data_IF_302185102336
#
_entry.id   IF_302185102336
#
_cell.length_a   1.000
_cell.length_b   1.000
_cell.length_c   1.000
_cell.angle_alpha   90.00
_cell.angle_beta   90.00
_cell.angle_gamma   90.00
#
_symmetry.space_group_name_H-M   'P 1'
#
loop_
_entity.id
_entity.type
_entity.pdbx_description
1 polymer ?
#
# COMPACT_ATOMS: atom_id res chain seq x y z
N UNK A 1 13.24 -15.88 -23.71
CA UNK A 1 13.06 -15.39 -22.19
C UNK A 1 11.47 -15.68 -21.86
N UNK A 2 11.45 -15.80 -20.46
CA UNK A 2 9.80 -16.38 -19.97
C UNK A 2 9.47 -15.10 -19.58
N UNK A 3 8.16 -15.06 -19.37
CA UNK A 3 7.55 -13.53 -18.66
C UNK A 3 8.02 -13.76 -16.96
N UNK A 4 8.51 -14.80 -16.37
CA UNK A 4 8.78 -14.60 -15.30
C UNK A 4 10.50 -13.86 -15.02
N UNK A 5 11.00 -13.74 -16.17
CA UNK A 5 12.38 -13.34 -16.27
C UNK A 5 12.27 -11.61 -16.07
N UNK A 6 11.11 -11.31 -16.81
CA UNK A 6 10.56 -9.44 -16.61
C UNK A 6 10.14 -9.12 -15.57
N UNK A 7 9.23 -10.11 -14.46
CA UNK A 7 9.00 -9.87 -13.66
C UNK A 7 10.19 -9.44 -12.29
N UNK A 8 10.28 -8.68 -11.65
CA UNK A 8 11.12 -8.81 -10.71
C UNK A 8 10.82 -9.29 -9.63
N UNK A 9 11.95 -10.32 -8.78
CA UNK A 9 11.88 -10.48 -7.31
C UNK A 9 11.50 -10.16 -6.75
N UNK A 10 10.26 -9.87 -5.59
CA UNK A 10 10.35 -8.98 -4.33
C UNK A 10 10.60 -9.48 -3.16
N UNK A 11 10.81 -9.09 -2.27
CA UNK A 11 10.77 -9.72 -0.90
C UNK A 11 9.27 -10.22 -0.07
N UNK A 12 8.51 -8.79 -0.49
CA UNK A 12 7.03 -8.97 0.33
C UNK A 12 6.34 -9.17 -1.17
N UNK A 13 5.25 -9.94 -0.85
CA UNK A 13 4.16 -10.03 -1.65
C UNK A 13 2.83 -8.89 -1.19
N UNK A 14 2.64 -7.87 -1.67
CA UNK A 14 1.52 -7.47 -1.33
C UNK A 14 -0.10 -7.95 -1.16
N UNK A 15 -0.08 -9.14 -2.10
CA UNK A 15 -1.71 -9.72 -1.78
C UNK A 15 -1.50 -10.54 -0.55
N UNK A 16 -0.30 -11.02 -0.27
CA UNK A 16 -0.69 -11.79 1.31
C UNK A 16 -0.03 -10.44 2.91
N UNK A 17 -0.33 -9.12 2.26
CA UNK A 17 0.14 -8.14 3.81
C UNK A 17 -1.50 -7.82 4.21
N UNK A 18 -1.50 -7.98 5.71
CA UNK A 18 -3.31 -7.57 6.32
C UNK A 18 -3.71 -6.64 6.58
N UNK A 19 -4.90 -6.39 4.97
CA UNK A 19 -5.56 -5.07 4.96
C UNK A 19 -5.81 -4.18 6.35
N UNK A 20 -5.16 -3.35 6.59
CA UNK A 20 -4.98 -2.72 8.01
C UNK A 20 -5.39 -0.99 7.66
N UNK A 21 -5.87 -0.55 6.57
CA UNK A 21 -6.11 0.55 6.35
C UNK A 21 -7.54 0.68 5.92
N UNK A 22 -8.21 1.36 6.90
CA UNK A 22 -9.87 1.43 6.21
C UNK A 22 -9.85 2.01 5.35
N UNK A 23 -11.36 1.79 4.23
CA UNK A 23 -11.42 2.85 3.05
C UNK A 23 -11.44 4.12 3.37
N UNK A 24 -11.92 4.92 4.75
CA UNK A 24 -11.80 6.09 4.79
C UNK A 24 -10.43 6.54 4.96
N UNK A 25 -9.36 6.28 5.69
CA UNK A 25 -8.01 6.50 5.15
C UNK A 25 -7.98 6.02 4.01
N UNK A 26 -7.67 5.12 3.49
CA UNK A 26 -7.48 5.33 1.71
C UNK A 26 -7.83 6.16 1.27
N UNK A 27 -8.82 6.78 0.97
CA UNK A 27 -9.31 7.99 0.31
C UNK A 27 -8.44 9.13 0.87
N UNK A 28 -8.47 9.64 1.96
CA UNK A 28 -8.38 11.01 2.37
C UNK A 28 -7.29 10.97 2.94
N UNK A 29 -6.06 9.68 2.97
CA UNK A 29 -4.80 9.80 3.43
C UNK A 29 -3.85 9.77 2.68
N UNK A 30 -4.40 8.43 2.01
CA UNK A 30 -3.20 8.35 0.81
C UNK A 30 -3.47 8.41 -0.74
N UNK A 31 -4.39 8.19 -0.96
CA UNK A 31 -5.14 8.22 -2.82
C UNK A 31 -4.56 10.14 -3.18
N UNK A 32 -4.69 10.40 -2.62
CA UNK A 32 -4.46 12.67 -2.70
C UNK A 32 -2.78 12.94 -2.81
N UNK A 33 -2.21 11.92 -2.20
CA UNK A 33 -0.52 11.91 -1.88
C UNK A 33 -0.04 10.81 -3.14
N UNK A 34 -0.36 9.51 -3.33
CA UNK A 34 0.26 8.83 -4.26
C UNK A 34 0.21 9.35 -5.66
N UNK A 35 1.20 9.38 -5.76
CA UNK A 35 1.58 9.87 -7.51
C UNK A 35 1.33 9.25 -8.87
N UNK A 36 0.50 8.20 -8.46
CA UNK A 36 -0.13 7.13 -9.47
C UNK A 36 -1.77 7.60 -9.67
N UNK A 37 -1.96 8.44 -8.58
CA UNK A 37 -3.41 8.49 -8.26
C UNK A 37 -3.32 10.08 -8.67
N UNK A 38 -2.37 10.66 -9.09
CA UNK A 38 -2.53 12.43 -9.61
C UNK A 38 -4.18 12.98 -10.41
N UNK A 39 -4.90 13.18 -9.91
CA UNK A 39 -6.10 13.49 -10.60
C UNK A 39 -7.47 13.23 -10.20
N UNK A 40 -7.27 11.60 -9.61
CA UNK A 40 -8.97 10.49 -8.97
C UNK A 40 -9.37 11.33 -7.78
N UNK A 41 -8.13 11.73 -6.86
CA UNK A 41 -9.23 12.77 -6.11
C UNK A 41 -8.83 14.17 -5.61
N UNK A 42 -9.99 15.05 -5.49
CA UNK A 42 -9.87 16.18 -5.10
C UNK A 42 -8.26 16.73 -4.48
N UNK A 43 -7.21 17.42 -5.12
CA UNK A 43 -6.31 17.85 -3.94
C UNK A 43 -6.79 19.15 -3.55
N UNK A 44 -7.40 18.63 -2.63
CA UNK A 44 -7.88 19.91 -1.84
C UNK A 44 -6.33 20.29 -1.52
N UNK A 45 -6.55 21.81 -1.39
CA UNK A 45 -5.15 22.74 -0.75
C UNK A 45 -4.47 22.32 0.45
N UNK A 46 -5.36 21.17 1.16
CA UNK A 46 -4.90 21.12 2.30
C UNK A 46 -4.22 19.11 2.57
N UNK A 47 -2.70 19.34 2.51
CA UNK A 47 -1.76 18.26 3.12
C UNK A 47 -2.31 17.53 4.36
N UNK A 48 -1.91 16.26 4.06
CA UNK A 48 -2.12 15.15 4.78
C UNK A 48 -2.39 15.53 6.41
N UNK A 49 -3.88 15.10 7.05
CA UNK A 49 -3.92 15.58 8.34
C UNK A 49 -3.80 14.43 9.29
N UNK A 50 -2.10 14.61 9.53
CA UNK A 50 -1.23 12.92 10.26
C UNK A 50 -1.46 13.85 11.73
N UNK A 51 -2.03 12.85 12.39
CA UNK A 51 -2.06 13.15 14.03
C UNK A 51 -1.24 12.32 15.33
N UNK A 52 -1.52 12.65 15.74
CA UNK A 52 -0.65 11.63 17.07
C UNK A 52 -1.22 10.51 17.29
N UNK A 53 -2.18 9.95 16.93
CA UNK A 53 -3.33 8.96 16.94
C UNK A 53 -2.61 7.97 15.68
N UNK A 54 -2.46 8.51 14.81
CA UNK A 54 -2.21 7.89 13.26
C UNK A 54 -0.53 7.54 13.67
N UNK A 55 0.50 8.52 14.23
CA UNK A 55 1.49 8.57 14.33
C UNK A 55 2.06 6.86 15.01
N UNK A 56 1.10 7.25 16.23
CA UNK A 56 1.41 5.55 17.47
C UNK A 56 1.11 4.72 16.31
N UNK A 57 0.22 4.62 15.30
CA UNK A 57 -0.79 2.90 14.65
C UNK A 57 0.90 2.82 13.82
N UNK A 58 1.55 3.87 13.11
CA UNK A 58 2.41 4.31 12.53
C UNK A 58 3.71 3.30 12.91
N UNK A 59 4.11 3.81 14.15
CA UNK A 59 5.08 3.58 15.32
C UNK A 59 5.22 1.82 15.02
N UNK A 60 3.79 1.20 15.42
CA UNK A 60 3.87 -0.50 15.44
C UNK A 60 4.35 -1.44 14.51
N UNK A 61 4.66 -0.64 13.08
CA UNK A 61 5.44 -1.31 12.42
C UNK A 61 6.97 -1.10 11.97
N UNK A 62 7.29 -2.13 12.32
CA UNK A 62 8.79 -2.42 12.13
C UNK A 62 9.44 -1.63 11.12
N UNK A 63 10.72 -0.73 11.40
CA UNK A 63 11.25 0.18 10.60
C UNK A 63 11.76 -0.67 9.63
N UNK A 64 12.45 -2.17 9.87
CA UNK A 64 12.76 -2.70 8.59
C UNK A 64 11.70 -3.07 7.32
N UNK A 65 10.53 -3.33 8.14
CA UNK A 65 9.09 -3.92 7.21
C UNK A 65 8.91 -2.80 6.32
N UNK A 66 8.99 -1.32 6.47
CA UNK A 66 8.62 -0.33 5.97
C UNK A 66 9.88 -0.03 4.93
N UNK A 67 11.30 -0.66 5.15
CA UNK A 67 12.44 -0.39 3.83
C UNK A 67 12.15 -1.23 2.91
N UNK A 68 11.79 -2.41 3.49
CA UNK A 68 11.53 -3.57 2.45
C UNK A 68 10.25 -3.40 1.66
N UNK A 69 9.03 -2.91 2.06
CA UNK A 69 8.04 -2.63 1.42
C UNK A 69 8.40 -0.91 0.35
N UNK A 70 9.50 -0.43 0.41
CA UNK A 70 10.09 0.49 -0.33
C UNK A 70 10.79 0.36 -1.16
N UNK A 71 11.87 -0.64 -1.20
CA UNK A 71 12.89 -1.66 -1.71
C UNK A 71 12.12 -1.58 -2.54
N UNK A 72 11.17 -2.47 -2.66
CA UNK A 72 10.38 -3.28 -3.31
C UNK A 72 9.23 -2.76 -4.72
N UNK A 73 8.63 -1.49 -3.96
CA UNK A 73 8.21 -0.21 -4.85
C UNK A 73 9.15 -0.06 -5.99
N UNK A 74 10.88 0.79 -5.14
CA UNK A 74 11.68 1.25 -5.91
C UNK A 74 11.87 0.02 -7.38
N UNK A 75 11.76 -1.01 -6.80
CA UNK A 75 12.31 -1.84 -7.39
C UNK A 75 11.30 -2.33 -9.12
N UNK A 76 10.07 -2.13 -8.49
CA UNK A 76 8.79 -2.06 -9.31
C UNK A 76 8.70 -0.82 -10.13
N UNK A 77 8.80 0.01 -10.15
CA UNK A 77 8.71 1.52 -10.75
C UNK A 77 10.10 1.62 -11.44
N UNK A 78 11.46 0.99 -11.43
CA UNK A 78 11.95 0.94 -12.29
C UNK A 78 11.92 -0.25 -12.97
N UNK A 79 11.47 -1.35 -13.24
CA UNK A 79 10.74 -2.20 -13.95
C UNK A 79 10.08 -1.88 -15.24
N UNK A 80 8.86 -1.02 -14.50
CA UNK A 80 7.71 -0.53 -15.54
C UNK A 80 8.17 0.66 -16.63
N UNK A 81 8.93 1.48 -15.93
CA UNK A 81 9.57 2.72 -16.78
C UNK A 81 10.30 1.69 -17.93
N UNK A 82 11.25 0.74 -17.39
CA UNK A 82 11.89 -0.12 -18.57
C UNK A 82 10.98 -0.93 -19.36
N UNK A 83 10.20 -1.60 -19.09
CA UNK A 83 9.43 -2.19 -19.93
C UNK A 83 8.36 -1.14 -20.41
N UNK A 84 7.91 0.32 -20.42
CA UNK A 84 7.23 1.22 -20.86
C UNK A 84 7.93 1.61 -21.93
N UNK A 85 9.58 1.40 -21.69
CA UNK A 85 10.24 2.21 -22.89
C UNK A 85 10.37 1.36 -24.05
N UNK A 86 10.49 -0.01 -23.42
CA UNK A 86 10.39 -1.29 -24.77
C UNK A 86 9.52 -1.46 -25.49
N UNK A 87 8.34 -1.27 -24.68
CA UNK A 87 6.73 -1.45 -25.46
C UNK A 87 6.43 -0.43 -26.21
N UNK A 88 7.21 0.61 -26.09
CA UNK A 88 6.98 2.13 -27.11
C UNK A 88 8.00 1.86 -28.35
N UNK A 89 9.26 1.24 -27.81
CA UNK A 89 10.45 0.66 -28.80
C UNK A 89 9.67 -0.20 -29.98
N UNK A 90 9.31 -0.76 -29.55
CA UNK A 90 8.16 -1.86 -30.28
C UNK A 90 7.29 -1.53 -30.68
N UNK A 91 6.24 -1.32 -30.66
CA UNK A 91 5.05 -0.42 -31.07
C UNK A 91 5.46 0.60 -32.42
N UNK A 92 6.61 1.46 -32.12
CA UNK A 92 7.14 2.25 -33.32
C UNK A 92 7.71 1.41 -34.40
N UNK A 93 8.37 0.09 -34.44
CA UNK A 93 9.15 -0.87 -35.02
C UNK A 93 8.00 -1.05 -36.23
N UNK A 94 8.17 -0.64 -37.63
CA UNK A 94 7.73 -0.65 -38.84
C UNK A 94 8.65 -1.89 -39.27
N UNK A 95 9.44 -2.35 -38.87
CA UNK A 95 10.25 -3.51 -39.22
C UNK A 95 10.19 -4.97 -38.87
N UNK A 96 10.36 -6.47 -39.23
CA UNK A 96 10.19 -7.36 -38.84
C UNK A 96 10.93 -7.58 -38.00
N UNK A 97 10.39 -8.51 -36.84
CA UNK A 97 11.18 -8.90 -35.60
C UNK A 97 12.42 -9.77 -36.22
N UNK A 98 13.39 -9.23 -35.56
CA UNK A 98 14.86 -9.81 -35.63
C UNK A 98 14.98 -11.36 -34.80
N UNK A 99 14.81 -12.40 -35.30
CA UNK A 99 14.81 -13.86 -35.21
C UNK A 99 16.19 -13.60 -33.89
N UNK A 100 15.63 -13.67 -32.83
CA UNK A 100 16.17 -14.19 -31.50
C UNK A 100 15.34 -13.99 -30.26
N UNK A 101 15.55 -14.56 -29.03
CA UNK A 101 14.94 -14.72 -27.70
C UNK A 101 14.76 -13.57 -27.11
N UNK A 102 14.08 -12.77 -28.22
CA UNK A 102 13.83 -11.35 -27.21
C UNK A 102 12.00 -11.83 -26.75
N UNK A 103 11.88 -11.37 -25.71
CA UNK A 103 10.40 -11.58 -25.06
C UNK A 103 9.19 -11.11 -25.88
N UNK A 104 8.03 -11.55 -26.36
CA UNK A 104 6.95 -11.05 -26.98
C UNK A 104 6.75 -9.51 -26.66
N UNK A 105 5.68 -8.99 -27.58
CA UNK A 105 5.10 -7.84 -27.29
C UNK A 105 4.09 -8.15 -25.85
N UNK A 106 3.44 -9.37 -25.92
CA UNK A 106 2.56 -9.85 -25.31
C UNK A 106 3.02 -10.14 -23.65
N UNK A 107 4.46 -10.77 -24.06
CA UNK A 107 5.19 -10.92 -23.08
C UNK A 107 5.56 -9.78 -21.87
N UNK A 108 5.99 -8.21 -22.55
CA UNK A 108 6.37 -7.32 -22.20
C UNK A 108 5.15 -6.90 -21.69
N UNK A 109 3.63 -6.88 -21.94
CA UNK A 109 2.25 -5.75 -21.72
C UNK A 109 2.16 -6.76 -20.76
N UNK A 110 2.17 -8.50 -20.34
CA UNK A 110 1.64 -8.83 -19.37
C UNK A 110 2.70 -8.40 -18.27
N UNK A 111 3.35 -8.71 -18.04
CA UNK A 111 4.68 -7.94 -17.67
C UNK A 111 4.49 -6.82 -16.75
N UNK A 112 4.38 -5.93 -17.82
CA UNK A 112 3.96 -4.37 -17.07
C UNK A 112 3.01 -4.68 -16.28
N UNK A 113 1.39 -4.84 -16.54
CA UNK A 113 0.22 -5.09 -16.21
C UNK A 113 0.49 -5.43 -14.57
N UNK A 114 1.25 -6.87 -14.74
CA UNK A 114 1.41 -7.96 -13.39
C UNK A 114 2.46 -7.12 -12.21
N UNK A 115 2.92 -6.09 -12.60
CA UNK A 115 4.15 -5.00 -12.30
C UNK A 115 3.11 -3.96 -11.51
N UNK A 116 2.49 -3.49 -12.62
CA UNK A 116 1.23 -2.32 -12.31
C UNK A 116 0.58 -2.76 -11.39
N UNK A 117 -0.40 -3.65 -11.07
CA UNK A 117 -1.27 -4.20 -10.27
C UNK A 117 -0.70 -4.48 -9.11
N UNK A 118 0.28 -5.13 -8.79
CA UNK A 118 1.52 -5.30 -7.88
C UNK A 118 1.64 -4.16 -6.78
N UNK A 119 2.26 -2.87 -7.95
CA UNK A 119 1.83 -1.39 -7.14
C UNK A 119 1.14 -1.03 -6.79
N UNK A 120 0.16 -0.98 -7.54
CA UNK A 120 -1.65 -0.73 -6.70
C UNK A 120 -1.68 -1.04 -5.74
N UNK A 121 -1.67 -2.40 -5.48
CA UNK A 121 -2.09 -2.78 -4.05
C UNK A 121 -1.14 -2.73 -3.10
N UNK A 122 0.27 -2.41 -3.19
CA UNK A 122 0.92 -1.63 -2.27
C UNK A 122 0.45 -0.79 -1.76
N UNK A 123 0.61 0.12 -2.69
CA UNK A 123 0.03 1.82 -2.44
C UNK A 123 -1.08 1.46 -1.49
N UNK A 124 -2.21 0.74 -2.10
CA UNK A 124 -3.44 0.74 -1.04
C UNK A 124 -3.16 -0.21 -0.15
N UNK A 125 -2.22 -0.25 0.34
CA UNK A 125 -1.55 -1.36 2.00
C UNK A 125 -0.84 0.02 2.61
N UNK A 126 -0.28 -0.81 3.70
CA UNK A 126 0.65 0.32 4.24
C UNK A 126 2.01 0.78 3.70
N UNK A 127 1.86 0.46 2.81
CA UNK A 127 3.22 2.10 2.08
C UNK A 127 2.53 3.18 1.49
N UNK A 128 1.07 2.84 1.37
CA UNK A 128 0.61 4.57 1.07
C UNK A 128 0.72 5.51 2.52
N UNK A 129 -0.04 4.50 3.72
CA UNK A 129 0.18 5.26 4.72
C UNK A 129 1.18 5.81 5.14
N UNK A 130 2.86 4.87 4.56
CA UNK A 130 4.15 5.05 5.11
C UNK A 130 4.78 6.50 4.24
N UNK A 131 4.63 6.74 3.14
CA UNK A 131 4.19 7.43 1.82
C UNK A 131 3.44 9.09 2.38
N UNK A 132 1.83 8.90 3.09
CA UNK A 132 1.85 9.64 3.34
C UNK A 132 2.68 10.92 4.76
N UNK A 133 2.48 9.79 5.37
CA UNK A 133 3.74 10.22 6.56
C UNK A 133 4.58 10.77 6.53
N UNK A 134 5.28 10.75 5.42
CA UNK A 134 6.35 11.30 4.51
C UNK A 134 6.06 12.79 4.14
N UNK A 135 5.56 12.62 3.59
CA UNK A 135 4.70 14.31 2.79
C UNK A 135 4.38 14.83 3.99
N UNK A 136 3.55 14.31 4.89
CA UNK A 136 3.62 15.33 6.09
C UNK A 136 4.59 15.80 6.59
N UNK A 137 5.59 14.80 6.48
CA UNK A 137 7.02 15.75 7.47
C UNK A 137 7.40 16.80 6.57
N UNK A 138 7.40 16.17 5.45
CA UNK A 138 8.35 17.04 3.89
C UNK A 138 7.29 18.84 4.29
N UNK A 139 6.13 18.58 4.31
CA UNK A 139 5.61 19.78 4.35
C UNK A 139 6.07 20.61 5.09
N UNK A 140 5.52 20.21 6.81
CA UNK A 140 5.75 20.79 7.96
C UNK A 140 7.40 21.14 8.18
N UNK A 141 8.04 20.71 7.65
CA UNK A 141 9.46 21.30 7.56
C UNK A 141 9.61 22.31 6.25
N UNK A 142 8.99 22.64 5.44
CA UNK A 142 9.10 23.66 4.68
C UNK A 142 8.40 24.49 5.22
N UNK A 143 7.05 24.30 5.75
CA UNK A 143 5.96 25.43 6.05
C UNK A 143 6.43 25.85 7.89
N UNK A 144 7.08 25.11 7.99
CA UNK A 144 7.09 25.76 9.61
C UNK A 144 8.66 25.96 10.35
N UNK A 145 8.95 26.63 11.40
CA UNK A 145 10.21 27.00 11.75
C UNK A 145 10.92 25.21 12.41
N UNK A 146 10.09 24.70 12.57
CA UNK A 146 10.64 23.03 12.45
C UNK A 146 11.94 22.73 11.87
N UNK A 147 12.95 22.33 12.37
CA UNK A 147 14.41 22.01 12.12
C UNK A 147 14.78 21.25 12.11
N UNK A 148 14.10 20.08 12.34
CA UNK A 148 14.36 18.28 12.46
C UNK A 148 12.51 17.58 12.54
N UNK A 149 12.53 16.07 11.96
CA UNK A 149 11.60 15.23 11.80
C UNK A 149 11.00 15.13 13.36
N UNK A 150 12.17 15.58 14.53
CA UNK A 150 11.79 15.37 15.93
C UNK A 150 10.84 15.73 16.02
N UNK A 151 10.87 17.33 15.62
CA UNK A 151 10.40 18.82 16.24
C UNK A 151 8.85 18.26 15.50
N UNK A 152 8.56 17.72 14.54
CA UNK A 152 7.78 17.69 13.78
C UNK A 152 6.59 16.77 14.29
N UNK A 153 7.52 15.70 14.52
CA UNK A 153 6.77 14.29 15.62
C UNK A 153 6.42 14.76 16.79
N UNK A 154 6.91 15.65 17.60
CA UNK A 154 6.25 16.33 18.67
C UNK A 154 5.46 17.68 19.17
N UNK A 155 5.00 17.97 17.74
CA UNK A 155 4.24 18.86 17.73
C UNK A 155 2.80 18.49 17.18
N UNK A 156 2.53 17.00 16.75
CA UNK A 156 1.07 16.19 16.09
C UNK A 156 0.04 17.03 17.13
N UNK A 157 -1.15 17.23 16.48
CA UNK A 157 -2.30 17.62 16.71
C UNK A 157 -2.59 16.53 17.53
N UNK A 158 -3.31 16.15 18.85
CA UNK A 158 -4.10 15.19 19.21
C UNK A 158 -3.46 14.21 20.54
N UNK A 159 -2.16 14.44 20.52
CA UNK A 159 -1.43 14.07 22.03
C UNK A 159 -2.08 13.70 23.00
N UNK A 160 -3.44 14.20 23.46
CA UNK A 160 -4.12 13.61 24.74
C UNK A 160 -4.98 12.93 24.76
N UNK A 161 -6.21 12.75 23.89
CA UNK A 161 -7.06 12.01 23.50
C UNK A 161 -7.52 10.87 22.80
N UNK A 162 -6.41 9.83 22.75
CA UNK A 162 -6.30 8.55 21.90
C UNK A 162 -6.07 7.44 23.17
N UNK A 163 -7.10 6.01 22.97
CA UNK A 163 -6.46 4.72 23.64
C UNK A 163 -5.09 4.32 22.90
N UNK A 164 -3.99 4.51 23.41
CA UNK A 164 -2.96 3.22 23.04
C UNK A 164 -3.20 2.24 22.19
N UNK A 165 -2.36 2.17 20.77
CA UNK A 165 -2.54 0.62 20.05
C UNK A 165 -1.96 -0.74 20.85
N UNK A 166 -2.65 -1.62 21.27
CA UNK A 166 -2.72 -2.70 21.87
C UNK A 166 -1.56 -3.72 21.23
N UNK A 167 -0.43 -3.07 21.23
CA UNK A 167 1.35 -3.69 20.75
C UNK A 167 2.23 -2.39 20.85
N UNK A 168 3.35 -2.81 21.37
CA UNK A 168 4.56 -2.27 21.34
C UNK A 168 4.98 -1.29 20.07
N UNK A 169 5.41 -0.09 20.10
CA UNK A 169 6.43 0.12 19.28
C UNK A 169 7.17 -0.58 18.64
N UNK A 170 7.20 -0.84 17.15
CA UNK A 170 8.18 -1.42 16.43
C UNK A 170 8.17 -3.03 16.37
N UNK A 171 6.79 -3.33 17.11
CA UNK A 171 6.58 -4.70 17.26
C UNK A 171 6.12 -5.83 16.25
N UNK A 172 5.60 -5.11 15.44
CA UNK A 172 4.59 -5.63 13.98
C UNK A 172 5.51 -5.59 13.19
N UNK A 173 5.33 -6.96 12.28
CA UNK A 173 5.72 -7.69 11.51
C UNK A 173 5.11 -7.91 10.55
N UNK A 174 4.27 -7.11 9.71
CA UNK A 174 3.09 -7.37 8.67
C UNK A 174 3.17 -7.60 7.42
N UNK A 175 4.77 -8.23 7.39
CA UNK A 175 5.26 -9.14 6.48
C UNK A 175 5.53 -10.50 6.28
N UNK A 176 5.42 -10.78 4.94
CA UNK A 176 5.49 -12.79 4.71
C UNK A 176 7.13 -13.06 4.72
N UNK A 177 8.21 -11.99 4.70
CA UNK A 177 9.58 -12.20 4.33
C UNK A 177 10.11 -12.46 6.00
N UNK A 178 10.71 -13.17 6.92
CA UNK A 178 11.89 -13.65 7.60
C UNK A 178 12.50 -12.24 7.96
N UNK A 179 12.12 -12.17 9.47
CA UNK A 179 12.92 -10.94 10.17
C UNK A 179 14.40 -11.34 10.29
N UNK A 180 15.30 -10.43 9.86
CA UNK A 180 16.76 -10.44 9.65
C UNK A 180 17.23 -10.84 10.97
N UNK A 181 18.67 -11.67 11.47
CA UNK A 181 19.10 -12.28 12.38
C UNK A 181 19.40 -11.50 13.80
N UNK A 182 19.50 -10.05 13.72
CA UNK A 182 19.16 -9.48 14.75
C UNK A 182 17.98 -8.66 15.51
N UNK A 183 16.77 -9.40 14.85
CA UNK A 183 15.71 -9.56 15.32
C UNK A 183 14.90 -10.95 15.54
N UNK A 184 14.78 -10.58 16.77
CA UNK A 184 14.31 -11.89 17.62
C UNK A 184 12.53 -11.96 17.23
N UNK A 185 12.41 -12.73 16.04
CA UNK A 185 10.73 -13.19 15.39
C UNK A 185 9.70 -13.23 16.95
N UNK A 186 10.45 -14.14 17.95
CA UNK A 186 9.61 -14.18 18.92
C UNK A 186 8.98 -12.92 19.75
N UNK A 187 9.38 -11.74 19.76
CA UNK A 187 9.33 -10.67 20.17
C UNK A 187 8.35 -9.70 18.70
N UNK A 188 8.50 -10.49 17.94
CA UNK A 188 7.69 -9.59 16.87
C UNK A 188 6.07 -10.46 17.07
N UNK A 189 5.18 -8.95 16.61
CA UNK A 189 3.87 -9.83 16.22
C UNK A 189 3.78 -9.94 14.10
N UNK A 190 3.94 -11.23 14.05
CA UNK A 190 4.52 -11.82 12.76
C UNK A 190 2.83 -12.54 11.91
N UNK A 191 2.91 -12.43 10.55
CA UNK A 191 1.67 -12.84 9.92
C UNK A 191 1.32 -14.41 9.98
N UNK A 192 2.61 -15.22 10.77
CA UNK A 192 2.30 -16.30 10.56
C UNK A 192 1.92 -16.97 12.26
N UNK A 193 2.11 -15.65 13.67
CA UNK A 193 1.91 -15.53 14.41
C UNK A 193 0.46 -14.92 15.15
N UNK A 194 0.17 -14.20 14.57
CA UNK A 194 -0.79 -13.48 14.89
C UNK A 194 -2.66 -13.56 14.30
N UNK A 195 -2.94 -13.99 14.57
CA UNK A 195 -4.62 -14.68 14.25
C UNK A 195 -5.42 -13.76 13.77
N UNK A 196 -5.62 -12.34 14.82
CA UNK A 196 -6.24 -11.28 14.76
C UNK A 196 -5.53 -10.24 14.34
N UNK A 197 -5.51 -9.37 12.80
CA UNK A 197 -5.00 -8.51 12.74
C UNK A 197 -5.61 -6.97 12.90
N UNK A 198 -7.10 -7.48 13.07
CA UNK A 198 -7.92 -6.40 13.29
C UNK A 198 -7.73 -5.08 14.44
N UNK A 199 -7.22 -5.54 15.18
CA UNK A 199 -6.83 -4.94 16.31
C UNK A 199 -6.02 -3.93 16.10
N UNK A 200 -5.48 -4.05 14.77
CA UNK A 200 -4.53 -3.03 14.16
C UNK A 200 -4.15 -2.13 13.78
N UNK A 201 -5.77 -2.07 12.71
CA UNK A 201 -6.45 -1.39 12.03
C UNK A 201 -6.40 0.14 11.95
N UNK A 202 -5.92 0.77 11.59
CA UNK A 202 -5.63 2.25 11.41
C UNK A 202 -6.65 3.29 11.67
N UNK A 203 -6.79 3.93 13.07
CA UNK A 203 -8.07 4.57 13.08
C UNK A 203 -8.36 5.36 12.03
N UNK A 204 -10.12 5.76 11.87
CA UNK A 204 -10.35 6.97 10.75
C UNK A 204 -9.89 8.01 10.84
N UNK A 205 -9.11 9.41 10.10
CA UNK A 205 -9.02 10.52 10.65
C UNK A 205 -9.89 11.49 10.82
N UNK A 206 -9.96 12.06 11.87
CA UNK A 206 -11.10 13.05 12.37
C UNK A 206 -11.66 12.98 11.71
N UNK A 207 -13.36 13.13 11.80
CA UNK A 207 -14.67 13.53 11.01
C UNK A 207 -14.11 15.44 10.77
N UNK A 208 -14.26 16.04 9.81
CA UNK A 208 -14.74 17.57 10.25
C UNK A 208 -16.02 17.29 10.53
N UNK A 209 -16.03 18.52 10.68
CA UNK A 209 -17.57 19.09 11.15
C UNK A 209 -18.01 19.36 10.01
N UNK A 210 -17.44 19.93 9.34
CA UNK A 210 -17.62 20.20 7.45
C UNK A 210 -18.24 19.01 7.06
N UNK A 211 -17.67 18.19 6.96
CA UNK A 211 -18.14 16.57 5.93
C UNK A 211 -19.10 15.93 6.24
N UNK A 212 -19.45 16.25 7.64
CA UNK A 212 -20.41 15.49 8.64
C UNK A 212 -22.03 16.46 8.06
N UNK A 213 -21.52 17.65 7.55
CA UNK A 213 -22.62 18.70 7.00
C UNK A 213 -22.86 18.29 5.52
N UNK A 214 -22.33 17.60 4.39
CA UNK A 214 -22.10 17.54 3.01
C UNK A 214 -23.02 16.17 2.95
N UNK A 215 -22.57 15.13 4.13
CA UNK A 215 -23.35 13.62 4.22
C UNK A 215 -24.95 14.28 4.34
N UNK A 216 -25.19 14.66 5.56
CA UNK A 216 -26.77 15.17 5.95
C UNK A 216 -27.51 15.82 5.13
N UNK A 217 -27.02 16.46 3.93
CA UNK A 217 -28.20 17.08 3.35
C UNK A 217 -28.18 16.87 1.58
N UNK A 218 -28.62 15.13 1.77
CA UNK A 218 -29.19 14.85 0.28
C UNK A 218 -30.43 13.58 1.20
N UNK A 219 -31.62 13.81 2.18
CA UNK A 219 -32.67 13.58 2.13
C UNK A 219 -33.74 14.80 2.84
N UNK A 220 -34.19 15.33 2.25
CA UNK A 220 -34.85 15.75 2.28
C UNK A 220 -36.37 16.06 0.85
N UNK A 221 -37.26 15.98 0.77
CA UNK A 221 -37.77 16.11 -1.03
C UNK A 221 -38.53 17.52 -1.12
N UNK A 222 -38.43 17.63 -2.34
CA UNK A 222 -38.75 19.09 -2.82
C UNK A 222 -39.51 19.40 -4.22
N UNK A 223 -39.62 18.80 -5.13
CA UNK A 223 -40.14 18.69 -6.42
C UNK A 223 -40.42 19.94 -7.16
N UNK A 224 -39.26 20.12 -7.98
CA UNK A 224 -39.86 21.11 -9.21
C UNK A 224 -38.91 20.47 -10.83
N UNK A 225 -39.55 19.88 -11.63
CA UNK A 225 -38.97 19.26 -12.81
C UNK A 225 -38.78 20.28 -13.57
N UNK A 226 -37.44 20.41 -14.36
CA UNK A 226 -37.15 20.93 -15.61
C UNK A 226 -36.18 19.89 -16.17
N UNK A 227 -36.27 18.77 -17.64
CA UNK A 227 -35.69 17.85 -18.30
C UNK A 227 -34.67 18.50 -18.90
N UNK A 228 -33.37 18.00 -18.79
CA UNK A 228 -32.34 18.23 -19.75
C UNK A 228 -31.69 16.95 -19.94
N UNK A 229 -31.80 15.77 -20.38
CA UNK A 229 -30.46 14.79 -20.68
C UNK A 229 -29.82 15.00 -22.13
N UNK A 230 -29.24 14.87 -22.74
CA UNK A 230 -28.06 13.66 -21.49
C UNK A 230 -26.79 13.97 -22.14
N UNK A 231 -25.63 14.03 -21.51
CA UNK A 231 -23.77 13.60 -21.70
C UNK A 231 -23.13 12.79 -21.22
N UNK A 232 -22.93 11.94 -21.57
CA UNK A 232 -22.64 10.45 -20.58
C UNK A 232 -20.65 11.13 -20.29
N UNK A 233 -20.76 10.80 -19.26
CA UNK A 233 -19.78 9.34 -18.98
C UNK A 233 -19.66 8.58 -17.37
N UNK A 234 -20.14 7.42 -17.65
CA UNK A 234 -20.10 6.49 -16.30
C UNK A 234 -19.03 6.04 -16.28
N UNK A 235 -18.07 5.69 -15.03
CA UNK A 235 -17.04 4.88 -14.60
C UNK A 235 -17.84 4.38 -13.00
N UNK A 236 -18.64 3.61 -13.02
CA UNK A 236 -19.01 3.29 -11.45
C UNK A 236 -17.80 1.96 -11.82
N UNK A 237 -16.70 2.31 -10.90
CA UNK A 237 -15.66 1.21 -10.70
C UNK A 237 -16.38 0.16 -9.44
N UNK A 238 -17.46 -0.33 -9.81
CA UNK A 238 -17.95 -1.60 -8.63
C UNK A 238 -16.52 -2.54 -8.55
N UNK A 239 -15.73 -2.29 -7.37
CA UNK A 239 -15.51 -3.52 -6.50
C UNK A 239 -16.11 -4.60 -6.54
N UNK A 240 -16.38 -4.99 -7.56
CA UNK A 240 -16.83 -6.51 -7.42
C UNK A 240 -15.52 -7.55 -6.77
N UNK A 241 -15.87 -8.20 -6.14
CA UNK A 241 -14.98 -9.21 -5.24
C UNK A 241 -15.25 -10.31 -6.35
N UNK A 242 -14.22 -10.44 -6.92
CA UNK A 242 -14.39 -11.70 -7.70
C UNK A 242 -12.48 -12.06 -8.11
N UNK A 243 -12.47 -13.05 -7.26
CA UNK A 243 -10.82 -13.56 -6.46
C UNK A 243 -10.81 -14.48 -8.25
N UNK A 244 -9.60 -13.71 -8.63
CA UNK A 244 -8.90 -14.83 -9.79
C UNK A 244 -8.27 -15.73 -9.63
N UNK A 245 -8.39 -17.14 -10.32
CA UNK A 245 -7.44 -18.34 -9.94
C UNK A 245 -5.83 -17.60 -10.24
N UNK A 246 -4.99 -17.57 -9.81
CA UNK A 246 -3.62 -17.06 -10.07
C UNK A 246 -3.18 -18.40 -10.51
N UNK A 247 -2.31 -18.27 -11.85
CA UNK A 247 -1.71 -19.00 -12.04
C UNK A 247 -0.26 -19.44 -11.23
N UNK A 248 -0.62 -21.26 -11.41
CA UNK A 248 0.49 -21.58 -10.28
C UNK A 248 1.99 -21.43 -10.59
N UNK A 249 2.76 -19.99 -9.96
CA UNK A 249 3.92 -20.14 -9.48
C UNK A 249 3.97 -21.12 -8.19
N UNK A 250 5.15 -22.16 -8.64
CA UNK A 250 5.84 -22.96 -7.38
C UNK A 250 6.59 -22.31 -6.27
N UNK A 251 5.95 -21.62 -6.14
CA UNK A 251 5.67 -20.68 -4.11
C UNK A 251 6.33 -22.07 -3.34
N UNK A 252 7.22 -22.17 -2.36
CA UNK A 252 7.52 -23.83 -1.54
C UNK A 252 5.49 -23.84 -0.67
N UNK A 253 5.03 -24.24 -0.81
CA UNK A 253 4.28 -24.26 -0.06
C UNK A 253 3.97 -24.56 1.34
N UNK A 254 3.01 -23.65 2.24
CA UNK A 254 2.77 -24.02 3.60
C UNK A 254 3.64 -24.80 4.70
N UNK A 255 3.82 -26.23 3.72
CA UNK A 255 3.92 -27.63 4.28
C UNK A 255 5.85 -27.13 4.80
N UNK A 256 5.88 -27.08 3.36
CA UNK A 256 7.82 -27.61 3.22
C UNK A 256 8.56 -25.88 4.03
N UNK A 257 7.90 -25.16 4.57
CA UNK A 257 8.84 -24.35 5.53
C UNK A 257 8.17 -24.65 6.95
N UNK A 258 7.39 -25.19 6.99
CA UNK A 258 7.30 -26.20 8.48
C UNK A 258 7.96 -27.13 8.82
N UNK A 259 8.53 -27.90 7.51
CA UNK A 259 9.04 -28.88 7.47
C UNK A 259 10.78 -28.37 8.02
N UNK A 260 11.53 -27.68 7.19
CA UNK A 260 12.81 -26.46 7.30
C UNK A 260 12.72 -25.88 9.05
N UNK A 261 12.28 -26.82 9.85
CA UNK A 261 12.22 -26.24 11.66
C UNK A 261 13.53 -27.61 12.10
N UNK A 262 14.64 -26.22 12.87
CA UNK A 262 14.94 -26.99 13.99
C UNK A 262 14.35 -27.93 14.87
N UNK A 263 14.40 -28.73 14.62
CA UNK A 263 13.21 -29.36 15.93
C UNK A 263 13.68 -29.14 17.49
N UNK A 264 12.56 -28.68 18.35
CA UNK A 264 13.07 -28.23 19.40
C UNK A 264 13.49 -29.22 20.09
N UNK A 265 14.77 -29.53 20.53
CA UNK A 265 15.11 -30.41 21.65
C UNK A 265 14.32 -30.46 22.71
N UNK A 266 13.18 -31.78 22.56
CA UNK A 266 12.80 -31.86 23.96
C UNK A 266 13.34 -32.64 25.06
N UNK A 267 13.91 -31.45 26.06
CA UNK A 267 14.37 -31.36 27.33
C UNK A 267 13.80 -32.99 27.52
N UNK A 268 14.07 -33.98 27.78
CA UNK A 268 13.88 -35.05 29.07
C UNK A 268 14.71 -35.17 29.88
N UNK A 269 13.83 -34.91 31.06
CA UNK A 269 14.36 -35.00 32.77
C UNK A 269 14.85 -34.23 33.09
#
# INVERSE_FOLDING_TARGET
MSLASLVPSIVIDPFHTPILLPPGVMETMVLPYCEEYTGVAPTGTDFPRWTAELEAYHQLVHPIAWANMGIDDVTDAAALKALSMRIAALKDRTAPPVLGSNPSLEDLESAHEIIRRRREYRWSSLLGIHVARTRYIEHQLRTTSASSTSEVLAALPGQGAFTPPAAEPCSLWPIFALPPPPLDASQLVTLWNCDDWSRFIFPAPPSDASTAAAFSTDNDSGDTSLAIKPGLSAVNAVWENTAPIAPAFSIPTHNELRRRRPQKAQRTS
#
